data_IF_440720071041
#
_entry.id   IF_440720071041
#
_cell.length_a   1.000
_cell.length_b   1.000
_cell.length_c   1.000
_cell.angle_alpha   90.00
_cell.angle_beta   90.00
_cell.angle_gamma   90.00
#
_symmetry.space_group_name_H-M   'P 1'
#
loop_
_entity.id
_entity.type
_entity.pdbx_description
1 polymer ?
#
# COMPACT_ATOMS: atom_id res chain seq x y z
N UNK A 1 -18.94 27.03 12.28
CA UNK A 1 -18.03 25.95 12.84
C UNK A 1 -18.18 24.65 11.56
N UNK A 2 -19.52 24.34 11.46
CA UNK A 2 -19.56 22.79 10.18
C UNK A 2 -18.85 23.05 8.83
N UNK A 3 -19.26 24.12 8.34
CA UNK A 3 -18.45 24.56 7.28
C UNK A 3 -16.56 24.85 6.78
N UNK A 4 -16.32 24.55 7.91
CA UNK A 4 -14.75 24.97 7.95
C UNK A 4 -14.17 23.42 8.24
N UNK A 5 -15.03 22.30 9.07
CA UNK A 5 -14.61 21.48 9.12
C UNK A 5 -14.98 20.52 7.73
N UNK A 6 -15.58 20.93 7.19
CA UNK A 6 -16.38 20.48 5.33
C UNK A 6 -15.04 20.67 4.43
N UNK A 7 -15.18 21.98 4.40
CA UNK A 7 -13.71 22.35 3.35
C UNK A 7 -12.19 21.61 4.22
N UNK A 8 -12.28 21.90 4.55
CA UNK A 8 -10.62 21.05 5.45
C UNK A 8 -10.92 19.52 4.94
N UNK A 9 -12.24 19.08 4.79
CA UNK A 9 -12.33 17.55 4.31
C UNK A 9 -12.29 17.28 3.02
N UNK A 10 -13.05 18.14 2.57
CA UNK A 10 -12.58 18.15 0.81
C UNK A 10 -11.00 18.03 0.46
N UNK A 11 -10.69 19.42 1.05
CA UNK A 11 -8.82 19.27 0.93
C UNK A 11 -8.12 17.92 0.75
N UNK A 12 -8.47 17.44 2.10
CA UNK A 12 -7.73 16.11 2.58
C UNK A 12 -8.09 15.10 1.76
N UNK A 13 -9.53 14.85 0.99
CA UNK A 13 -9.89 14.02 -0.05
C UNK A 13 -9.25 14.42 -1.34
N UNK A 14 -8.47 15.60 -1.82
CA UNK A 14 -8.01 15.47 -3.10
C UNK A 14 -6.35 15.35 -2.78
N UNK A 15 -5.76 15.32 -1.47
CA UNK A 15 -4.99 14.86 -0.73
C UNK A 15 -4.32 13.49 -1.31
N UNK A 16 -5.45 12.89 -0.99
CA UNK A 16 -5.84 11.44 -0.78
C UNK A 16 -5.45 11.16 -2.96
N UNK A 17 -6.52 11.77 -3.41
CA UNK A 17 -5.92 11.39 -4.86
C UNK A 17 -4.90 11.75 -5.63
N UNK A 18 -4.24 12.83 -5.13
CA UNK A 18 -3.25 13.30 -5.37
C UNK A 18 -1.80 12.12 -5.18
N UNK A 19 -1.78 11.91 -3.88
CA UNK A 19 -0.85 10.59 -3.78
C UNK A 19 -1.45 9.32 -4.57
N UNK A 20 -2.53 9.10 -5.19
CA UNK A 20 -3.37 7.92 -5.75
C UNK A 20 -3.07 8.12 -7.47
N UNK A 21 -2.18 9.07 -8.00
CA UNK A 21 -1.95 9.79 -9.27
C UNK A 21 -0.59 9.82 -8.99
N UNK A 22 -0.20 10.22 -7.75
CA UNK A 22 1.31 9.57 -8.20
C UNK A 22 2.03 8.33 -7.86
N UNK A 23 1.06 7.47 -6.98
CA UNK A 23 1.62 5.98 -7.11
C UNK A 23 1.31 5.81 -8.59
N UNK A 24 0.22 5.78 -9.41
CA UNK A 24 -0.03 4.90 -10.17
C UNK A 24 0.92 5.71 -11.53
N UNK A 25 1.44 7.08 -11.46
CA UNK A 25 2.27 7.61 -12.13
C UNK A 25 3.75 6.99 -11.89
N UNK A 26 4.32 6.70 -11.11
CA UNK A 26 5.57 6.06 -10.66
C UNK A 26 6.13 6.93 -10.02
N UNK A 27 5.94 7.82 -9.49
CA UNK A 27 6.52 9.14 -9.10
C UNK A 27 6.74 9.34 -7.75
N UNK A 28 6.62 7.97 -6.99
CA UNK A 28 6.81 7.59 -5.24
C UNK A 28 7.98 6.84 -5.55
N UNK A 29 8.99 7.45 -4.24
CA UNK A 29 9.96 6.43 -4.72
C UNK A 29 9.76 5.27 -3.71
N UNK A 30 10.56 3.67 -4.27
CA UNK A 30 10.11 2.68 -3.18
C UNK A 30 10.44 2.71 -1.85
N UNK A 31 11.58 3.42 -1.46
CA UNK A 31 11.99 3.71 0.17
C UNK A 31 10.73 4.13 0.68
N UNK A 32 9.84 4.71 0.37
CA UNK A 32 8.73 5.52 0.61
C UNK A 32 7.30 4.19 0.62
N UNK A 33 7.43 3.34 0.33
CA UNK A 33 6.77 2.06 -0.11
C UNK A 33 7.43 0.80 1.00
N UNK A 34 8.34 1.27 1.72
CA UNK A 34 8.62 0.31 2.78
C UNK A 34 7.76 -0.48 4.39
N UNK A 35 7.75 -1.69 3.90
CA UNK A 35 6.75 -2.33 4.62
C UNK A 35 7.62 -3.13 5.47
N UNK A 36 7.75 -2.95 7.13
CA UNK A 36 8.21 -3.62 8.07
C UNK A 36 8.16 -4.45 8.70
N UNK A 37 8.60 -5.63 8.77
CA UNK A 37 8.12 -6.82 9.88
C UNK A 37 9.58 -7.19 10.71
N UNK A 38 9.04 -7.85 11.36
CA UNK A 38 9.92 -8.85 12.39
C UNK A 38 9.68 -10.56 11.87
N UNK A 39 10.77 -10.97 11.38
CA UNK A 39 10.89 -12.08 11.45
C UNK A 39 10.93 -13.25 12.79
N UNK A 40 9.81 -13.81 13.24
CA UNK A 40 9.98 -14.82 14.25
C UNK A 40 10.53 -15.74 14.77
N UNK A 41 10.70 -16.16 13.21
CA UNK A 41 11.37 -17.56 13.38
C UNK A 41 12.60 -17.64 12.61
N UNK A 42 13.10 -18.48 12.01
CA UNK A 42 14.09 -18.60 10.23
C UNK A 42 13.11 -19.27 9.20
N UNK A 43 13.56 -18.09 8.51
CA UNK A 43 12.95 -18.72 6.76
C UNK A 43 12.89 -20.11 6.72
N UNK A 44 13.05 -20.64 6.53
CA UNK A 44 13.50 -22.21 6.51
C UNK A 44 12.04 -22.36 7.49
N UNK A 45 12.08 -22.52 8.60
CA UNK A 45 10.51 -22.77 8.91
C UNK A 45 9.42 -22.03 8.67
N UNK A 46 9.69 -21.51 8.09
CA UNK A 46 7.79 -20.78 7.61
C UNK A 46 7.27 -21.93 6.06
N UNK A 47 6.28 -22.37 6.91
CA UNK A 47 5.79 -23.15 5.49
C UNK A 47 4.48 -22.15 5.31
N UNK A 48 4.58 -21.16 5.68
CA UNK A 48 3.48 -20.37 4.65
C UNK A 48 4.43 -19.82 3.53
N UNK A 49 3.61 -18.83 2.64
CA UNK A 49 3.77 -18.28 1.48
C UNK A 49 3.53 -16.84 1.69
N UNK A 50 3.64 -16.24 2.75
CA UNK A 50 3.51 -14.84 3.13
C UNK A 50 4.45 -14.10 2.80
N UNK A 51 4.17 -12.92 2.07
CA UNK A 51 4.97 -11.83 1.62
C UNK A 51 6.28 -11.77 1.90
N UNK A 52 6.30 -10.81 3.36
CA UNK A 52 7.41 -10.76 3.89
C UNK A 52 8.64 -12.48 3.75
N UNK A 53 8.00 -13.38 4.06
CA UNK A 53 8.99 -14.56 4.01
C UNK A 53 9.27 -15.07 2.36
N UNK A 54 8.48 -14.65 1.43
CA UNK A 54 8.93 -14.94 0.11
C UNK A 54 10.01 -14.08 -0.22
N UNK A 55 9.93 -12.56 0.50
CA UNK A 55 11.00 -11.60 0.16
C UNK A 55 11.75 -12.06 0.29
N UNK A 56 12.05 -12.70 1.89
CA UNK A 56 13.40 -13.06 2.83
C UNK A 56 14.10 -14.57 2.00
N UNK A 57 13.39 -15.14 1.78
CA UNK A 57 13.68 -16.38 1.00
C UNK A 57 14.38 -16.14 -0.32
N UNK A 58 13.81 -14.78 -1.17
CA UNK A 58 14.48 -14.75 -2.81
C UNK A 58 15.61 -13.98 -2.31
N UNK A 59 15.72 -13.56 -0.96
CA UNK A 59 16.63 -12.33 -0.75
C UNK A 59 18.00 -13.26 -0.44
N UNK A 60 17.79 -14.92 0.11
CA UNK A 60 18.89 -15.39 0.88
C UNK A 60 19.02 -16.55 -0.42
N UNK A 61 18.46 -16.65 -1.04
CA UNK A 61 18.99 -17.37 -3.05
C UNK A 61 19.35 -16.32 -3.63
N UNK A 62 19.56 -15.11 -3.26
CA UNK A 62 20.72 -14.01 -3.90
C UNK A 62 22.35 -14.04 -2.74
N UNK A 63 21.94 -14.91 -1.85
CA UNK A 63 23.32 -14.79 -0.98
C UNK A 63 22.94 -13.89 0.20
N UNK A 64 22.37 -13.74 0.56
CA UNK A 64 21.69 -13.01 2.05
C UNK A 64 21.55 -14.14 3.25
N UNK A 65 22.39 -13.62 4.22
CA UNK A 65 22.09 -14.46 5.48
C UNK A 65 21.02 -13.13 6.64
N UNK A 66 19.92 -13.83 6.54
CA UNK A 66 18.77 -13.00 7.36
C UNK A 66 18.86 -13.81 8.81
N UNK A 67 18.74 -13.37 9.61
CA UNK A 67 18.34 -14.84 10.92
C UNK A 67 16.71 -14.09 11.72
N UNK A 68 16.75 -14.91 11.87
CA UNK A 68 15.28 -14.95 13.00
C UNK A 68 15.31 -13.89 13.84
N UNK A 69 14.31 -12.95 14.47
CA UNK A 69 14.17 -12.09 15.09
C UNK A 69 14.70 -10.50 14.71
N UNK A 70 15.20 -10.53 13.41
CA UNK A 70 15.18 -9.23 12.88
C UNK A 70 14.31 -8.88 11.61
N UNK A 71 14.08 -7.67 12.14
CA UNK A 71 13.72 -6.97 11.41
C UNK A 71 13.95 -6.74 10.01
N UNK A 72 13.06 -6.54 9.14
CA UNK A 72 13.30 -6.67 7.32
C UNK A 72 12.30 -5.70 6.94
N UNK A 73 12.76 -5.12 6.14
CA UNK A 73 11.74 -3.93 5.40
C UNK A 73 11.85 -4.90 3.69
N UNK A 74 10.28 -4.58 3.33
CA UNK A 74 10.11 -5.36 1.38
C UNK A 74 9.22 -4.46 1.21
N UNK A 75 9.01 -4.34 -0.27
CA UNK A 75 8.01 -3.78 -0.97
C UNK A 75 7.41 -5.20 -2.06
N UNK A 76 6.10 -4.58 -2.28
CA UNK A 76 5.45 -5.40 -3.22
C UNK A 76 5.72 -4.85 -4.68
N UNK A 77 6.51 -5.57 -5.49
CA UNK A 77 6.93 -5.12 -6.81
C UNK A 77 5.56 -5.72 -7.72
N UNK A 78 5.87 -4.77 -8.79
CA UNK A 78 4.92 -5.26 -10.23
C UNK A 78 5.34 -7.01 -10.62
N UNK A 79 6.16 -7.80 -10.10
CA UNK A 79 6.95 -9.12 -11.33
C UNK A 79 6.56 -9.95 -10.38
N UNK A 80 5.54 -10.77 -10.80
CA UNK A 80 5.32 -12.11 -9.72
C UNK A 80 3.08 -12.23 -10.18
N UNK A 81 2.99 -14.11 -9.55
CA UNK A 81 1.55 -14.48 -10.00
C UNK A 81 0.98 -13.73 -8.54
N UNK A 82 1.53 -13.46 -7.67
CA UNK A 82 0.74 -13.48 -6.15
C UNK A 82 1.35 -12.27 -5.56
N UNK A 83 0.53 -11.89 -4.47
CA UNK A 83 1.09 -10.56 -3.91
C UNK A 83 2.36 -11.05 -3.01
N UNK A 84 2.58 -12.58 -2.75
CA UNK A 84 4.00 -13.14 -2.36
C UNK A 84 5.23 -13.52 -2.84
N UNK A 85 4.71 -13.33 -4.43
CA UNK A 85 5.64 -13.57 -5.62
C UNK A 85 5.87 -12.16 -5.56
N UNK A 86 5.21 -11.43 -5.63
CA UNK A 86 5.75 -9.82 -5.82
C UNK A 86 6.54 -9.27 -4.94
N UNK A 87 6.57 -10.06 -3.49
CA UNK A 87 7.63 -8.99 -2.71
C UNK A 87 8.84 -9.88 -2.70
N UNK A 88 9.95 -8.31 -2.15
CA UNK A 88 10.89 -8.06 -2.33
C UNK A 88 11.42 -7.24 -1.26
N UNK A 89 12.69 -8.08 -0.96
CA UNK A 89 13.19 -6.79 0.02
C UNK A 89 13.96 -5.77 -0.34
N UNK A 90 13.43 -4.05 0.14
CA UNK A 90 13.37 -2.99 -0.57
C UNK A 90 14.64 -2.80 -1.22
N UNK A 91 15.92 -3.14 -0.74
CA UNK A 91 17.02 -2.90 -1.51
C UNK A 91 17.40 -3.96 -2.88
N UNK A 92 16.11 -4.55 -3.18
CA UNK A 92 16.26 -5.45 -4.75
C UNK A 92 14.92 -4.75 -5.19
N UNK A 93 14.20 -3.69 -4.96
CA UNK A 93 13.22 -3.47 -5.39
C UNK A 93 13.42 -2.26 -6.13
N UNK A 94 13.14 -2.09 -7.56
CA UNK A 94 13.11 -1.33 -8.43
C UNK A 94 12.05 -0.99 -8.82
N UNK A 95 10.93 -1.05 -8.29
CA UNK A 95 9.52 -0.67 -8.67
C UNK A 95 8.33 -1.13 -7.84
N UNK A 96 7.17 -0.76 -8.06
CA UNK A 96 6.11 -1.20 -6.56
C UNK A 96 4.77 -1.32 -7.84
N UNK A 97 3.91 -2.35 -6.95
CA UNK A 97 3.08 -2.65 -7.68
C UNK A 97 1.83 -1.49 -6.84
N UNK A 98 1.52 -0.16 -7.43
CA UNK A 98 0.72 0.82 -7.18
C UNK A 98 -0.79 0.41 -6.91
N UNK A 99 -1.21 0.11 -7.63
CA UNK A 99 -2.44 -0.76 -7.17
C UNK A 99 -2.75 -1.72 -6.18
N UNK A 100 -1.77 -2.38 -5.42
CA UNK A 100 -1.61 -3.12 -4.16
C UNK A 100 -1.01 -2.07 -3.14
N UNK A 101 -0.98 -0.42 -3.29
CA UNK A 101 -0.60 0.09 -2.06
C UNK A 101 -1.70 0.84 -2.05
N UNK A 102 -2.23 1.30 -3.32
CA UNK A 102 -3.43 2.36 -3.40
C UNK A 102 -4.66 1.29 -2.55
N UNK A 103 -4.55 -0.02 -2.97
CA UNK A 103 -6.05 -0.92 -2.39
C UNK A 103 -5.96 -1.32 -0.87
N UNK A 104 -4.58 -1.66 -0.41
CA UNK A 104 -4.27 -2.24 0.81
C UNK A 104 -3.79 -0.99 1.52
N UNK A 105 -3.00 0.16 1.73
CA UNK A 105 -2.74 1.32 2.59
C UNK A 105 -3.62 2.45 2.09
N UNK A 106 -3.60 2.93 1.28
CA UNK A 106 -3.86 4.21 1.20
C UNK A 106 -5.66 4.72 1.68
N UNK A 107 -6.21 3.96 0.24
CA UNK A 107 -7.25 3.99 0.26
C UNK A 107 -8.38 3.22 1.80
N UNK A 108 -7.70 2.14 2.03
CA UNK A 108 -8.38 1.84 3.58
C UNK A 108 -8.33 2.88 4.87
N UNK A 109 -6.85 3.30 4.80
CA UNK A 109 -6.65 4.19 5.84
C UNK A 109 -7.98 5.52 5.55
N UNK A 110 -7.62 6.49 4.49
CA UNK A 110 -8.42 7.58 4.25
C UNK A 110 -9.88 7.07 4.33
N UNK A 111 -10.31 6.06 3.91
CA UNK A 111 -12.05 5.69 4.29
C UNK A 111 -12.00 5.73 5.96
N UNK A 112 -11.06 5.17 6.90
CA UNK A 112 -11.87 5.29 8.31
C UNK A 112 -12.02 6.62 9.03
N UNK A 113 -11.50 8.16 8.03
CA UNK A 113 -11.62 9.04 8.40
C UNK A 113 -12.88 9.49 7.35
N UNK A 114 -12.91 9.87 6.08
CA UNK A 114 -13.50 10.35 5.23
C UNK A 114 -15.05 9.85 4.95
N UNK A 115 -15.12 8.33 5.47
CA UNK A 115 -16.50 7.43 5.23
C UNK A 115 -17.78 8.69 6.04
N UNK A 116 -17.47 8.81 7.16
CA UNK A 116 -18.04 9.41 7.77
C UNK A 116 -18.75 10.95 7.76
N UNK A 117 -18.12 11.82 6.33
CA UNK A 117 -18.44 12.66 5.88
C UNK A 117 -19.00 12.29 4.19
N UNK A 118 -19.79 11.08 4.13
CA UNK A 118 -20.14 10.71 2.76
C UNK A 118 -19.03 10.49 2.23
N UNK A 119 -17.74 10.00 1.60
CA UNK A 119 -17.22 9.72 0.55
C UNK A 119 -17.02 8.33 0.58
N UNK A 120 -16.88 7.97 -0.35
CA UNK A 120 -16.55 6.39 -0.89
C UNK A 120 -15.29 6.05 -1.85
N UNK A 121 -15.12 4.92 -1.70
CA UNK A 121 -13.72 4.07 -2.51
C UNK A 121 -13.46 4.75 -3.97
N UNK A 122 -14.56 4.81 -4.64
CA UNK A 122 -14.98 5.43 -5.77
C UNK A 122 -14.72 6.62 -6.53
N UNK A 123 -14.81 7.58 -5.20
CA UNK A 123 -14.67 9.12 -5.26
C UNK A 123 -13.29 9.24 -4.85
N UNK A 124 -12.93 8.81 -4.20
CA UNK A 124 -11.28 8.99 -3.95
C UNK A 124 -10.33 7.89 -5.16
N UNK A 125 -11.05 7.35 -5.83
CA UNK A 125 -10.25 6.87 -6.85
C UNK A 125 -10.34 7.87 -8.31
N UNK A 126 -10.99 8.88 -7.95
CA UNK A 126 -11.44 9.61 -8.99
C UNK A 126 -12.62 9.50 -10.08
N UNK A 127 -13.19 8.35 -9.96
CA UNK A 127 -14.38 8.45 -10.67
C UNK A 127 -15.10 8.95 -9.94
N UNK A 128 -16.05 9.82 -10.62
CA UNK A 128 -16.40 10.77 -10.69
C UNK A 128 -17.66 10.67 -9.33
N UNK A 129 -17.91 11.86 -8.73
CA UNK A 129 -19.36 11.70 -7.33
C UNK A 129 -20.34 11.16 -8.05
N UNK A 130 -21.32 10.35 -8.15
CA UNK A 130 -22.31 10.29 -8.74
C UNK A 130 -23.48 10.42 -6.80
N UNK A 131 -23.41 11.48 -7.23
CA UNK A 131 -24.85 12.36 -6.72
C UNK A 131 -25.87 11.65 -7.21
N UNK A 132 -26.28 11.05 -6.18
CA UNK A 132 -27.40 10.15 -6.03
C UNK A 132 -28.62 11.30 -6.66
N UNK A 133 -29.16 10.49 -8.41
CA UNK A 133 -30.23 10.80 -8.29
C UNK A 133 -31.70 10.71 -7.41
N UNK A 134 -31.56 11.69 -6.47
CA UNK A 134 -32.50 11.46 -5.14
C UNK A 134 -33.08 13.03 -4.89
N UNK A 135 -33.57 13.64 -5.75
CA UNK A 135 -34.37 15.00 -5.69
C UNK A 135 -35.23 14.87 -6.62
N UNK A 136 -36.44 14.04 -6.19
CA UNK A 136 -37.71 14.42 -6.13
C UNK A 136 -38.73 14.13 -5.19
#
# INVERSE_FOLDING_TARGET
MGKVLQDRIDEAAEEVKTTIEALNSGNVDVEDLKIYTTLTKPPEEYGSTAPHVEAVKKAEKRGDSIEAETTVDYVITRGGKSISDKAELTKYAENYDAEYYIENQVIPVALRVLKVFGYTKDELKGKGRQSGLGQF
#
